data_IF_642547207637
#
_entry.id   IF_642547207637
#
_cell.length_a   1.000
_cell.length_b   1.000
_cell.length_c   1.000
_cell.angle_alpha   90.00
_cell.angle_beta   90.00
_cell.angle_gamma   90.00
#
_symmetry.space_group_name_H-M   'P 1'
#
loop_
_entity.id
_entity.type
_entity.pdbx_description
1 polymer ?
#
# COMPACT_ATOMS: atom_id res chain seq x y z
N UNK A 1 -16.47 34.09 -15.52
CA UNK A 1 -17.22 32.89 -15.40
C UNK A 1 -16.12 31.72 -15.53
N UNK A 2 -15.95 31.36 -14.35
CA UNK A 2 -14.80 29.83 -14.19
C UNK A 2 -15.78 28.69 -13.74
N UNK A 3 -16.16 27.81 -14.69
CA UNK A 3 -16.25 26.39 -14.40
C UNK A 3 -15.72 25.85 -13.26
N UNK A 4 -15.87 25.44 -12.17
CA UNK A 4 -15.28 24.77 -11.38
C UNK A 4 -15.64 23.27 -11.64
N UNK A 5 -14.78 22.72 -12.14
CA UNK A 5 -14.79 20.35 -12.13
C UNK A 5 -14.88 20.48 -11.12
N UNK A 6 -16.01 19.92 -10.30
CA UNK A 6 -16.13 19.49 -9.24
C UNK A 6 -15.99 17.94 -9.66
N UNK A 7 -14.81 17.32 -9.32
CA UNK A 7 -14.21 15.65 -9.54
C UNK A 7 -14.90 15.14 -8.47
N UNK A 8 -16.15 14.93 -8.67
CA UNK A 8 -16.76 13.44 -8.17
C UNK A 8 -16.06 12.56 -8.29
N UNK A 9 -14.97 12.19 -7.35
CA UNK A 9 -14.64 10.71 -7.76
C UNK A 9 -14.14 10.47 -6.13
N UNK A 10 -14.89 10.54 -5.02
CA UNK A 10 -14.94 10.35 -3.95
C UNK A 10 -16.42 9.71 -3.80
N UNK A 11 -16.59 8.34 -3.16
CA UNK A 11 -17.23 7.34 -2.96
C UNK A 11 -18.31 7.04 -4.15
N UNK A 12 -18.14 6.05 -4.66
CA UNK A 12 -18.94 5.14 -4.86
C UNK A 12 -19.25 3.55 -4.03
N UNK A 13 -19.07 4.06 -2.95
CA UNK A 13 -18.85 2.90 -1.67
C UNK A 13 -19.62 3.09 -0.63
N UNK A 14 -20.04 4.46 -0.28
CA UNK A 14 -21.14 5.69 0.31
C UNK A 14 -21.95 5.05 0.69
N UNK A 15 -22.54 5.06 -0.50
CA UNK A 15 -24.26 4.57 -0.86
C UNK A 15 -24.76 3.14 -0.15
N UNK A 16 -24.00 1.98 -0.04
CA UNK A 16 -24.32 0.77 0.21
C UNK A 16 -24.31 -0.08 1.57
N UNK A 17 -23.87 1.42 2.60
CA UNK A 17 -22.74 0.40 3.98
C UNK A 17 -23.53 0.72 4.25
N UNK A 18 -24.78 1.34 5.06
CA UNK A 18 -25.34 1.69 5.82
C UNK A 18 -25.38 1.27 7.02
N UNK A 19 -24.67 -0.33 7.44
CA UNK A 19 -25.03 -1.13 8.42
C UNK A 19 -23.60 -1.77 8.43
N UNK A 20 -23.21 -1.09 7.78
CA UNK A 20 -21.34 -1.95 8.07
C UNK A 20 -20.59 -1.94 9.04
N UNK A 21 -20.63 -2.77 9.90
CA UNK A 21 -19.54 -2.61 11.01
C UNK A 21 -18.07 -3.34 11.05
N UNK A 22 -17.61 -2.50 11.58
CA UNK A 22 -15.85 -3.03 11.11
C UNK A 22 -15.37 -4.02 11.44
N UNK A 23 -15.02 -4.72 10.72
CA UNK A 23 -14.65 -6.05 10.96
C UNK A 23 -13.22 -6.07 12.04
N UNK A 24 -12.94 -7.00 12.50
CA UNK A 24 -11.61 -7.03 13.39
C UNK A 24 -10.25 -6.23 12.91
N UNK A 25 -10.41 -6.72 11.50
CA UNK A 25 -9.11 -6.39 10.38
C UNK A 25 -9.15 -5.05 10.25
N UNK A 26 -10.50 -4.22 9.86
CA UNK A 26 -10.83 -2.63 10.15
C UNK A 26 -9.80 -1.65 11.00
N UNK A 27 -10.49 -2.44 12.14
CA UNK A 27 -10.20 -1.87 13.13
C UNK A 27 -8.15 -1.90 13.47
N UNK A 28 -7.78 -3.43 13.29
CA UNK A 28 -6.26 -3.56 13.13
C UNK A 28 -5.35 -2.31 11.95
N UNK A 29 -6.08 -2.56 10.61
CA UNK A 29 -5.18 -1.36 9.94
C UNK A 29 -5.44 -0.52 10.40
N UNK A 30 -6.26 0.32 10.63
CA UNK A 30 -6.95 1.79 11.22
C UNK A 30 -5.86 2.42 12.39
N UNK A 31 -5.72 1.32 12.85
CA UNK A 31 -4.72 1.46 14.21
C UNK A 31 -3.06 1.69 13.69
N UNK A 32 -3.35 0.49 12.76
CA UNK A 32 -1.64 0.52 12.50
C UNK A 32 -1.02 1.77 11.70
N UNK A 33 -2.39 2.17 10.21
CA UNK A 33 -1.96 3.62 10.06
C UNK A 33 -1.75 4.53 10.83
N UNK A 34 -1.99 4.72 12.47
CA UNK A 34 -1.62 5.87 13.09
C UNK A 34 -0.56 5.49 14.03
N UNK A 35 -0.07 4.56 13.81
CA UNK A 35 0.80 4.01 14.84
C UNK A 35 2.32 3.84 14.09
N UNK A 36 1.97 3.58 12.85
CA UNK A 36 3.58 3.35 12.01
C UNK A 36 3.96 4.56 11.52
N UNK A 37 5.08 5.27 11.76
CA UNK A 37 5.67 6.40 10.94
C UNK A 37 6.14 6.43 9.42
N UNK A 38 4.88 6.52 8.65
CA UNK A 38 5.21 6.07 7.23
C UNK A 38 6.09 7.01 6.44
N UNK A 39 6.14 8.02 6.69
CA UNK A 39 7.16 9.41 6.56
C UNK A 39 8.43 9.48 6.59
N UNK A 40 8.83 8.81 7.98
CA UNK A 40 10.23 8.71 8.47
C UNK A 40 10.92 7.31 7.65
N UNK A 41 9.76 5.98 7.72
CA UNK A 41 10.41 5.19 7.05
C UNK A 41 10.74 4.97 5.23
N UNK A 42 9.81 5.73 4.75
CA UNK A 42 9.82 6.07 3.39
C UNK A 42 11.23 7.02 3.20
N UNK A 43 11.37 7.91 4.05
CA UNK A 43 12.57 8.72 4.09
C UNK A 43 13.78 8.57 3.76
N UNK A 44 13.86 6.83 5.00
CA UNK A 44 15.19 6.15 4.77
C UNK A 44 15.13 5.93 3.58
N UNK A 45 14.01 4.83 3.12
CA UNK A 45 14.30 4.27 1.85
C UNK A 45 14.35 4.98 0.36
N UNK A 46 13.66 6.25 0.09
CA UNK A 46 13.82 7.11 -0.62
C UNK A 46 15.04 6.76 -1.32
N UNK A 47 16.13 6.95 -0.53
CA UNK A 47 17.39 7.37 -1.37
C UNK A 47 17.80 5.70 -2.64
N UNK A 48 17.10 4.49 -1.85
CA UNK A 48 17.58 3.67 -2.94
C UNK A 48 16.71 2.78 -3.45
N UNK A 49 14.97 3.71 -3.21
CA UNK A 49 14.25 3.12 -4.50
C UNK A 49 14.39 3.64 -6.17
N UNK A 50 14.06 2.73 -6.95
CA UNK A 50 14.29 2.99 -8.44
C UNK A 50 13.51 4.58 -8.52
N UNK A 51 14.14 5.70 -9.22
CA UNK A 51 13.65 6.89 -10.06
C UNK A 51 13.19 6.17 -11.31
N UNK A 52 11.69 7.29 -11.85
CA UNK A 52 11.26 7.13 -12.84
C UNK A 52 12.41 7.31 -13.88
N UNK A 53 11.93 5.98 -15.18
CA UNK A 53 13.20 6.14 -15.87
C UNK A 53 12.15 6.22 -17.77
N UNK A 54 12.90 5.90 -18.88
CA UNK A 54 12.15 6.10 -19.93
C UNK A 54 10.92 4.84 -20.02
N UNK A 55 11.38 3.58 -18.97
CA UNK A 55 10.26 2.33 -18.81
C UNK A 55 9.09 2.56 -17.81
N UNK A 56 8.02 1.63 -17.84
CA UNK A 56 7.59 1.26 -16.79
C UNK A 56 7.54 2.55 -15.33
N UNK A 57 7.23 3.25 -15.05
CA UNK A 57 7.36 3.98 -13.53
C UNK A 57 7.13 2.75 -12.61
N UNK A 58 8.47 2.76 -11.65
CA UNK A 58 7.96 1.98 -10.28
C UNK A 58 6.90 2.85 -9.74
N UNK A 59 6.43 1.23 -8.88
CA UNK A 59 4.89 1.90 -7.92
C UNK A 59 5.32 2.83 -6.75
N UNK A 60 4.26 3.47 -5.95
CA UNK A 60 4.35 4.60 -5.35
C UNK A 60 5.40 3.74 -4.03
N UNK A 61 6.68 4.69 -3.64
CA UNK A 61 7.54 3.94 -2.22
C UNK A 61 6.47 3.67 -1.12
N UNK A 62 5.47 4.40 -0.78
CA UNK A 62 4.87 4.42 0.33
C UNK A 62 3.50 3.38 0.42
N UNK A 63 3.23 2.55 -1.15
CA UNK A 63 2.30 1.85 -1.22
C UNK A 63 3.38 0.64 -1.16
N UNK A 64 4.43 0.53 -1.91
CA UNK A 64 4.87 -0.43 -1.46
C UNK A 64 5.96 -1.51 -0.27
N UNK A 65 5.79 -0.17 0.51
CA UNK A 65 6.46 -0.24 1.57
C UNK A 65 4.74 -0.84 3.14
N UNK A 66 3.93 -0.34 2.55
CA UNK A 66 2.26 -0.32 2.91
C UNK A 66 2.11 -2.00 2.31
N UNK A 67 2.27 -2.49 1.59
CA UNK A 67 2.44 -3.70 1.05
C UNK A 67 2.99 -4.44 1.79
N UNK A 68 4.42 -4.05 1.92
CA UNK A 68 5.46 -5.25 2.79
C UNK A 68 4.77 -5.26 4.08
N UNK A 69 4.21 -4.79 4.82
CA UNK A 69 3.77 -4.56 6.17
C UNK A 69 2.18 -5.15 6.54
N UNK A 70 1.79 -5.28 5.06
CA UNK A 70 0.35 -6.37 5.21
C UNK A 70 0.67 -7.58 5.60
N UNK A 71 1.93 -7.90 4.26
CA UNK A 71 2.90 -8.97 4.52
C UNK A 71 3.01 -9.38 5.64
N UNK A 72 4.13 -8.43 6.41
CA UNK A 72 4.42 -9.20 7.44
C UNK A 72 3.12 -9.30 8.78
N UNK A 73 2.40 -8.48 8.74
CA UNK A 73 1.26 -8.54 9.74
C UNK A 73 0.39 -9.61 9.38
N UNK A 74 0.08 -9.97 8.40
CA UNK A 74 -0.93 -11.28 7.97
C UNK A 74 0.57 -12.69 7.73
N UNK A 75 1.74 -12.25 8.15
CA UNK A 75 2.46 -13.48 7.97
C UNK A 75 1.88 -14.07 6.02
N UNK A 76 1.85 -13.29 5.36
CA UNK A 76 2.00 -13.88 4.01
C UNK A 76 2.95 -14.15 2.67
N UNK A 77 2.97 -15.08 2.24
CA UNK A 77 3.96 -15.33 1.17
C UNK A 77 3.81 -14.38 -0.20
N UNK A 78 4.47 -13.68 -0.79
CA UNK A 78 4.68 -12.85 -1.70
C UNK A 78 2.91 -12.98 -2.67
N UNK A 79 3.03 -14.35 -3.06
CA UNK A 79 1.81 -14.60 -3.73
C UNK A 79 0.60 -14.18 -3.66
N UNK A 80 0.44 -15.03 -2.27
CA UNK A 80 -0.99 -14.50 -0.82
C UNK A 80 -0.79 -13.41 -0.42
N UNK A 81 0.08 -12.38 -0.50
CA UNK A 81 -0.32 -10.67 -0.44
C UNK A 81 -0.79 -9.91 -2.14
N UNK A 82 -0.21 -10.91 -3.42
CA UNK A 82 -1.13 -10.20 -4.17
C UNK A 82 -2.29 -10.71 -4.07
N UNK A 83 -3.09 -11.73 -4.11
CA UNK A 83 -4.57 -12.07 -3.88
C UNK A 83 -5.26 -12.04 -2.81
N UNK A 84 -4.50 -11.62 -1.53
CA UNK A 84 -5.07 -10.95 -0.80
C UNK A 84 -5.45 -9.10 -0.46
N UNK A 85 -4.52 -8.71 -1.90
CA UNK A 85 -5.27 -7.36 -1.91
C UNK A 85 -5.91 -7.73 -3.27
N UNK A 86 -6.20 -8.12 -3.74
CA UNK A 86 -7.13 -8.63 -4.81
C UNK A 86 -8.31 -9.21 -4.51
N UNK A 87 -8.32 -9.87 -3.49
CA UNK A 87 -9.93 -10.30 -2.83
C UNK A 87 -10.45 -9.19 -1.25
N UNK A 88 -9.14 -8.21 -1.25
CA UNK A 88 -9.53 -7.69 -0.15
C UNK A 88 -10.16 -6.10 -0.45
N UNK A 89 -10.92 -5.58 -0.43
CA UNK A 89 -11.03 -4.23 -0.58
C UNK A 89 -10.86 -3.09 0.81
N UNK A 90 -10.25 -3.70 2.05
CA UNK A 90 -9.94 -2.87 3.18
C UNK A 90 -8.26 -3.16 3.05
N UNK A 91 -7.85 -4.28 2.79
CA UNK A 91 -6.11 -4.12 1.87
C UNK A 91 -5.98 -3.08 1.64
N UNK A 92 -6.50 -3.50 0.18
CA UNK A 92 -6.62 -2.71 -1.12
C UNK A 92 -6.19 -0.93 -0.39
N UNK A 93 -7.54 -0.89 0.39
CA UNK A 93 -7.92 0.70 1.19
C UNK A 93 -6.66 0.87 1.27
N UNK A 94 -6.31 0.30 2.36
CA UNK A 94 -5.13 0.86 3.76
C UNK A 94 -3.96 1.00 2.52
N UNK A 95 -3.49 -0.17 1.86
CA UNK A 95 -2.45 0.24 0.90
C UNK A 95 -2.68 1.54 0.10
N UNK A 96 -3.55 1.69 -0.34
CA UNK A 96 -3.73 2.77 -1.24
C UNK A 96 -3.63 2.68 -3.16
N UNK A 97 -4.67 1.45 -2.93
CA UNK A 97 -4.36 0.98 -4.17
C UNK A 97 -6.40 1.26 -5.06
N UNK A 98 -6.37 1.85 -6.08
CA UNK A 98 -7.43 2.10 -6.87
C UNK A 98 -7.29 1.39 -8.13
N UNK A 99 -7.93 0.24 -7.87
CA UNK A 99 -7.87 -0.83 -8.78
C UNK A 99 -8.48 -0.40 -10.88
N UNK A 100 -10.03 1.31 -10.33
CA UNK A 100 -10.05 1.88 -11.89
C UNK A 100 -9.06 2.83 -12.69
N UNK A 101 -7.72 2.88 -12.34
CA UNK A 101 -5.92 3.81 -12.15
C UNK A 101 -5.15 2.91 -12.10
N UNK A 102 -4.81 1.84 -11.16
CA UNK A 102 -3.69 1.28 -11.39
C UNK A 102 -3.82 -0.36 -10.86
N UNK A 103 -3.27 -1.31 -11.23
CA UNK A 103 -3.51 -2.91 -10.87
C UNK A 103 -2.59 -3.09 -9.25
N UNK A 104 -2.61 -4.11 -8.98
CA UNK A 104 -2.11 -4.46 -7.61
C UNK A 104 -0.75 -4.79 -8.21
N UNK A 105 0.56 -4.59 -7.45
CA UNK A 105 1.91 -5.01 -7.51
C UNK A 105 1.76 -6.73 -7.63
N UNK A 106 2.12 -7.16 -8.19
CA UNK A 106 3.09 -8.64 -8.36
C UNK A 106 3.45 -9.13 -7.48
N UNK A 107 3.49 -10.57 -7.06
CA UNK A 107 4.33 -10.87 -6.67
C UNK A 107 6.07 -10.96 -6.52
N UNK A 108 6.37 -10.71 -8.27
CA UNK A 108 7.64 -10.60 -7.91
C UNK A 108 8.11 -8.95 -7.66
N UNK A 109 7.07 -8.06 -8.00
CA UNK A 109 7.19 -6.37 -7.57
C UNK A 109 7.54 -6.32 -6.06
N UNK A 110 6.79 -7.15 -5.18
CA UNK A 110 6.99 -7.02 -3.88
C UNK A 110 8.17 -8.14 -3.55
N UNK A 111 8.63 -8.88 -3.96
CA UNK A 111 9.53 -9.84 -3.87
C UNK A 111 11.28 -8.94 -4.17
N UNK A 112 11.32 -7.75 -5.48
CA UNK A 112 12.23 -6.86 -5.76
C UNK A 112 12.31 -6.37 -4.65
N UNK A 113 11.21 -5.31 -3.87
CA UNK A 113 10.89 -4.71 -2.62
C UNK A 113 11.58 -5.48 -1.67
N UNK A 114 11.49 -6.27 -1.17
CA UNK A 114 12.14 -7.04 -0.31
C UNK A 114 13.35 -6.85 -0.26
N UNK A 115 13.88 -7.38 -1.21
CA UNK A 115 15.40 -7.79 -1.85
C UNK A 115 16.15 -6.35 -1.87
N UNK A 116 15.53 -5.17 -2.04
CA UNK A 116 16.07 -3.75 -1.67
C UNK A 116 16.26 -3.22 -0.27
N UNK A 117 15.23 -3.55 0.50
CA UNK A 117 15.63 -3.94 1.69
C UNK A 117 16.52 -4.51 2.24
N UNK A 118 16.27 -6.21 1.85
CA UNK A 118 17.87 -6.84 2.41
C UNK A 118 19.19 -6.38 2.03
N UNK A 119 19.04 -6.21 1.01
CA UNK A 119 20.46 -5.28 -0.04
C UNK A 119 20.87 -4.30 0.58
N UNK A 120 20.25 -3.46 1.43
CA UNK A 120 20.69 -2.04 1.89
C UNK A 120 20.55 -2.19 3.74
N UNK A 121 20.37 -3.16 4.03
CA UNK A 121 20.29 -3.52 5.18
C UNK A 121 19.52 -2.84 6.48
N UNK A 122 18.33 -2.39 5.54
CA UNK A 122 17.39 -1.46 6.00
C UNK A 122 16.59 -2.27 7.23
N UNK A 123 16.43 -3.40 7.02
CA UNK A 123 15.62 -4.26 7.48
C UNK A 123 15.79 -4.19 9.47
N UNK A 124 17.54 -3.44 9.48
CA UNK A 124 18.03 -3.42 11.07
C UNK A 124 16.81 -1.78 11.02
N UNK A 125 17.37 -0.84 10.70
CA UNK A 125 16.71 0.48 10.75
C UNK A 125 15.46 0.62 10.51
N UNK A 126 14.51 -0.23 10.29
CA UNK A 126 12.80 0.18 10.30
C UNK A 126 12.56 -0.72 11.58
N UNK A 127 12.83 -1.89 12.35
CA UNK A 127 12.45 -2.27 12.96
C UNK A 127 13.11 -1.92 14.73
N UNK A 128 14.73 -0.80 14.49
CA UNK A 128 15.26 -0.67 15.89
C UNK A 128 14.15 0.04 16.90
#
# INVERSE_FOLDING_TARGET
MKQQTLSMAADQAEGFELHRRPTRRDVFLATMEGLVPWSALCAVIAPFYPKPGRGRPPVGLERMLRMYFVQQWFNLADAACEDALLDSTALRRFVGIDLGRERVPDATTLLKFRRLLEQNELGAELFH
#
